data_IF_068414375789
#
_entry.id   IF_068414375789
#
_cell.length_a   1.000
_cell.length_b   1.000
_cell.length_c   1.000
_cell.angle_alpha   90.00
_cell.angle_beta   90.00
_cell.angle_gamma   90.00
#
_symmetry.space_group_name_H-M   'P 1'
#
loop_
_entity.id
_entity.type
_entity.pdbx_description
1 polymer ?
#
# COMPACT_ATOMS: atom_id res chain seq x y z
N UNK A 1 -1.72 -15.03 7.56
CA UNK A 1 -1.13 -14.10 8.53
C UNK A 1 -1.30 -12.90 8.78
N UNK A 2 -1.86 -12.67 9.69
CA UNK A 2 -2.24 -10.65 9.93
C UNK A 2 -1.56 -10.14 11.18
N UNK A 3 -1.05 -9.04 10.49
CA UNK A 3 -0.19 -8.12 11.45
C UNK A 3 -0.62 -6.80 11.30
N UNK A 4 -0.83 -6.21 12.60
CA UNK A 4 -1.26 -4.78 12.53
C UNK A 4 0.00 -3.63 12.97
N UNK A 5 -0.42 -2.75 12.27
CA UNK A 5 1.41 -1.63 11.71
C UNK A 5 0.36 -0.34 12.36
N UNK A 6 0.88 -0.01 13.74
CA UNK A 6 0.69 1.55 13.82
C UNK A 6 1.19 2.67 13.14
N UNK A 7 0.78 3.54 12.39
CA UNK A 7 1.40 4.58 12.22
C UNK A 7 0.76 5.67 12.98
N UNK A 8 1.73 6.46 13.69
CA UNK A 8 1.44 7.50 14.73
C UNK A 8 -0.12 7.60 15.15
N UNK A 9 -0.33 8.51 16.22
CA UNK A 9 -1.57 8.74 16.85
C UNK A 9 -3.04 8.79 15.60
N UNK A 10 -3.17 8.25 15.13
CA UNK A 10 -4.32 8.54 14.29
C UNK A 10 -4.63 7.81 13.19
N UNK A 11 -3.88 6.45 12.88
CA UNK A 11 -4.00 5.59 11.70
C UNK A 11 -3.75 4.27 11.91
N UNK A 12 -4.41 3.05 12.17
CA UNK A 12 -3.75 1.75 12.13
C UNK A 12 -4.10 0.93 10.86
N UNK A 13 -2.87 0.22 10.73
CA UNK A 13 -2.98 -0.89 9.15
C UNK A 13 -2.85 -2.02 9.54
N UNK A 14 -3.87 -2.77 9.28
CA UNK A 14 -4.04 -4.20 9.48
C UNK A 14 -3.62 -4.97 8.09
N UNK A 15 -2.67 -5.46 7.74
CA UNK A 15 -2.30 -6.18 6.44
C UNK A 15 -2.52 -7.22 6.41
N UNK A 16 -2.81 -8.19 5.53
CA UNK A 16 -2.85 -9.54 5.56
C UNK A 16 -2.22 -10.89 4.66
N UNK A 17 -1.95 -11.64 5.10
CA UNK A 17 -0.69 -12.59 4.07
C UNK A 17 -1.81 -13.92 3.93
N UNK A 18 -1.25 -14.24 2.67
CA UNK A 18 -1.66 -15.62 1.96
C UNK A 18 -1.09 -16.47 2.64
N UNK A 19 -1.10 -17.86 2.51
CA UNK A 19 -0.07 -19.29 2.87
C UNK A 19 1.21 -19.13 2.52
N UNK A 20 1.63 -18.14 1.71
CA UNK A 20 3.05 -17.85 0.83
C UNK A 20 3.66 -16.67 1.36
N UNK A 21 3.13 -16.09 2.56
CA UNK A 21 3.57 -14.92 2.95
C UNK A 21 3.28 -13.64 2.12
N UNK A 22 2.67 -13.89 0.85
CA UNK A 22 2.96 -12.63 0.31
C UNK A 22 1.10 -11.90 0.32
N UNK A 23 1.57 -10.30 0.20
CA UNK A 23 0.98 -9.72 0.85
C UNK A 23 -0.46 -9.73 0.14
N UNK A 24 -1.85 -9.52 0.39
CA UNK A 24 -2.80 -9.74 -0.68
C UNK A 24 -3.79 -9.02 0.15
N UNK A 25 -4.05 -8.45 1.38
CA UNK A 25 -4.61 -6.72 1.95
C UNK A 25 -4.54 -6.09 3.00
N UNK A 26 -4.78 -4.64 2.68
CA UNK A 26 -4.14 -3.86 3.84
C UNK A 26 -5.35 -3.36 3.72
N UNK A 27 -6.28 -2.97 5.49
CA UNK A 27 -7.02 -2.07 5.74
C UNK A 27 -5.94 -1.40 6.61
N UNK A 28 -7.15 0.15 6.57
CA UNK A 28 -6.71 1.41 7.28
C UNK A 28 -7.85 1.84 8.04
N UNK A 29 -7.61 2.06 9.30
CA UNK A 29 -8.53 2.51 10.56
C UNK A 29 -8.22 3.47 11.03
N UNK A 30 -8.95 4.21 11.61
CA UNK A 30 -8.84 5.21 13.03
C UNK A 30 -9.58 5.04 13.96
N UNK A 31 -9.12 6.26 14.96
CA UNK A 31 -10.06 5.97 16.09
C UNK A 31 -11.10 6.66 15.71
N UNK A 32 -11.28 7.80 14.96
CA UNK A 32 -13.27 7.87 14.27
C UNK A 32 -13.89 7.56 12.94
N UNK A 33 -12.89 6.32 12.44
CA UNK A 33 -13.28 5.41 11.46
C UNK A 33 -12.74 4.27 12.04
N UNK A 34 -13.61 3.52 11.54
CA UNK A 34 -13.65 1.67 11.60
C UNK A 34 -12.74 0.68 10.77
N UNK A 35 -13.03 1.49 9.19
CA UNK A 35 -12.24 0.77 8.51
C UNK A 35 -12.79 1.76 7.35
N UNK A 36 -12.28 2.48 6.67
CA UNK A 36 -12.09 3.99 5.57
C UNK A 36 -11.60 3.45 4.58
N UNK A 37 -10.29 2.51 4.32
CA UNK A 37 -9.78 2.25 3.20
C UNK A 37 -9.48 0.99 3.04
N UNK A 38 -9.45 -0.23 2.14
CA UNK A 38 -9.08 -1.32 1.60
C UNK A 38 -8.65 -1.12 0.23
N UNK A 39 -7.61 -1.73 0.52
CA UNK A 39 -6.64 -2.38 -0.29
C UNK A 39 -6.46 -3.54 -0.99
N UNK A 40 -7.19 -4.07 -1.97
CA UNK A 40 -6.63 -5.57 -2.26
C UNK A 40 -5.90 -5.92 -3.27
N UNK A 41 -4.72 -6.78 -3.13
CA UNK A 41 -3.50 -7.56 -4.32
C UNK A 41 -3.80 -8.34 -4.74
N UNK A 42 -3.57 -8.42 -6.20
CA UNK A 42 -3.94 -10.07 -7.10
C UNK A 42 -2.98 -10.23 -8.23
N UNK A 43 -2.66 -11.07 -8.38
CA UNK A 43 -1.95 -11.53 -9.76
C UNK A 43 0.05 -11.16 -9.24
N UNK A 44 0.12 -11.43 -8.12
CA UNK A 44 1.37 -10.62 -7.54
C UNK A 44 2.50 -11.63 -8.04
N UNK A 45 2.96 -10.94 -8.87
CA UNK A 45 4.55 -11.45 -9.41
C UNK A 45 5.60 -11.02 -8.85
N UNK A 46 6.28 -12.25 -8.01
CA UNK A 46 7.63 -12.04 -7.08
C UNK A 46 8.75 -11.21 -8.31
N UNK A 47 9.15 -9.73 -7.38
CA UNK A 47 10.97 -9.48 -8.38
C UNK A 47 10.81 -7.68 -8.87
N UNK A 48 11.68 -7.40 -9.46
CA UNK A 48 11.61 -6.19 -9.18
C UNK A 48 10.42 -5.69 -10.55
N UNK A 49 9.25 -4.57 -10.14
CA UNK A 49 8.78 -3.97 -11.37
C UNK A 49 10.37 -3.20 -12.87
N UNK A 50 9.39 -3.37 -13.58
CA UNK A 50 10.53 -2.79 -14.86
C UNK A 50 11.05 -1.33 -14.29
N UNK A 51 12.00 -1.09 -14.66
CA UNK A 51 13.13 -0.01 -13.99
C UNK A 51 12.26 1.47 -14.84
N UNK A 52 11.75 1.05 -15.84
CA UNK A 52 11.19 2.27 -16.95
C UNK A 52 9.52 2.49 -16.26
N UNK A 53 9.20 2.16 -16.02
CA UNK A 53 8.15 2.38 -14.99
C UNK A 53 8.28 3.69 -13.93
N UNK A 54 8.77 4.20 -13.08
CA UNK A 54 9.36 4.87 -12.84
C UNK A 54 10.19 5.76 -13.28
N UNK A 55 10.91 5.83 -14.36
CA UNK A 55 11.49 7.07 -15.35
C UNK A 55 10.11 8.32 -15.81
N UNK A 56 9.10 8.56 -14.91
CA UNK A 56 8.40 9.19 -15.16
C UNK A 56 9.09 10.59 -15.31
N UNK A 57 9.89 11.36 -16.31
CA UNK A 57 10.11 13.34 -16.13
C UNK A 57 8.76 13.56 -15.08
N UNK A 58 8.69 14.16 -13.92
CA UNK A 58 7.92 15.33 -13.50
C UNK A 58 8.05 16.80 -14.60
N UNK A 59 6.72 16.91 -15.23
CA UNK A 59 6.88 17.96 -16.28
C UNK A 59 7.57 19.36 -15.23
N UNK A 60 8.20 19.88 -15.58
CA UNK A 60 8.51 20.96 -15.49
C UNK A 60 8.22 22.06 -16.14
N UNK A 61 7.33 22.64 -14.88
CA UNK A 61 6.52 23.49 -15.18
C UNK A 61 7.25 24.64 -15.77
N UNK A 62 6.74 25.37 -17.39
CA UNK A 62 7.89 26.31 -18.13
C UNK A 62 7.86 27.39 -17.33
N UNK A 63 8.72 27.98 -16.97
CA UNK A 63 8.58 29.45 -16.53
C UNK A 63 8.35 30.33 -17.58
N UNK A 64 7.25 31.18 -17.16
CA UNK A 64 6.40 32.16 -17.65
C UNK A 64 6.86 33.10 -17.45
#
# INVERSE_FOLDING_TARGET
>A
QTWDILFGASTSVTVFLDRNNTLVRMDFSSPSRSTFTTTRLFNITPGSPAMNLFENPCPTKSPT
#
